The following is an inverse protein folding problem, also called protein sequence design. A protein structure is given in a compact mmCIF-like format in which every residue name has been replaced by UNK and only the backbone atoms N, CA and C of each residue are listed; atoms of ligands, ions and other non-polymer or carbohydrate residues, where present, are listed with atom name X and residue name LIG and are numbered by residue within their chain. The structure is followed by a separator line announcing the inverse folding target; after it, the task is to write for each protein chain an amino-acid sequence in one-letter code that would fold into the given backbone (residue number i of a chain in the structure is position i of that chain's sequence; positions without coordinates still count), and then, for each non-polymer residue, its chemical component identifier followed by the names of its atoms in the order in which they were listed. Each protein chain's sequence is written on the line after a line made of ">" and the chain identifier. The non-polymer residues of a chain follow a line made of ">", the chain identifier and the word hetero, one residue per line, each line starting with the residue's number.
data_IF_893131600972
#
_entry.id   IF_893131600972
#
_cell.length_a   1.000
_cell.length_b   1.000
_cell.length_c   1.000
_cell.angle_alpha   90.00
_cell.angle_beta   90.00
_cell.angle_gamma   90.00
#
_symmetry.space_group_name_H-M   'P 1'
#
loop_
_entity.id
_entity.type
_entity.pdbx_description
1 polymer ?
#
# COMPACT_ATOMS: atom_id res chain seq x y z
N UNK A 1 -17.38 -67.69 -26.70
CA UNK A 1 -16.75 -68.62 -25.29
C UNK A 1 -16.04 -67.86 -24.56
N UNK A 2 -16.56 -67.55 -22.87
CA UNK A 2 -16.06 -67.06 -21.90
C UNK A 2 -15.02 -67.67 -20.90
N UNK A 3 -13.93 -66.87 -20.83
CA UNK A 3 -13.10 -67.70 -19.36
C UNK A 3 -12.84 -65.65 -18.88
N UNK A 4 -13.19 -64.99 -18.29
CA UNK A 4 -13.63 -64.99 -16.65
C UNK A 4 -12.38 -65.59 -15.74
N UNK A 5 -11.82 -64.52 -15.09
CA UNK A 5 -10.94 -64.55 -13.74
C UNK A 5 -11.51 -64.02 -12.30
N UNK A 6 -11.33 -63.84 -11.22
CA UNK A 6 -10.20 -65.28 -10.55
C UNK A 6 -11.16 -65.75 -9.20
N UNK A 7 -10.68 -66.96 -8.55
CA UNK A 7 -11.51 -66.96 -7.18
C UNK A 7 -11.05 -65.98 -6.07
N UNK A 8 -12.24 -65.44 -5.13
CA UNK A 8 -11.46 -65.29 -3.70
C UNK A 8 -12.19 -66.46 -3.04
N UNK A 9 -10.63 -66.63 -2.05
CA UNK A 9 -11.17 -67.61 -0.74
C UNK A 9 -12.01 -67.25 0.41
N UNK A 10 -12.20 -67.80 1.87
CA UNK A 10 -13.14 -68.07 2.11
C UNK A 10 -13.02 -67.21 3.00
N UNK A 11 -14.16 -67.18 4.05
CA UNK A 11 -14.54 -67.43 5.72
C UNK A 11 -15.30 -65.85 5.79
N UNK A 12 -16.74 -66.21 6.51
CA UNK A 12 -18.17 -65.45 6.99
C UNK A 12 -17.65 -64.49 8.47
N UNK A 13 -17.51 -63.70 8.19
CA UNK A 13 -17.94 -63.24 9.98
C UNK A 13 -19.25 -62.81 10.09
N UNK A 14 -20.10 -62.57 11.32
CA UNK A 14 -21.42 -62.65 10.99
C UNK A 14 -21.90 -61.40 11.18
N UNK A 15 -23.17 -61.08 10.96
CA UNK A 15 -23.96 -60.26 10.44
C UNK A 15 -24.19 -58.92 11.19
N UNK A 16 -24.22 -57.64 10.53
CA UNK A 16 -24.25 -56.39 11.46
C UNK A 16 -25.66 -56.62 12.29
N UNK A 17 -25.60 -55.85 13.02
CA UNK A 17 -27.56 -55.91 13.87
C UNK A 17 -28.54 -54.85 12.72
N UNK A 18 -29.46 -55.67 12.40
CA UNK A 18 -30.55 -55.11 11.86
C UNK A 18 -30.99 -53.39 12.17
N UNK A 19 -30.77 -52.98 11.12
CA UNK A 19 -31.44 -51.40 11.55
C UNK A 19 -33.47 -50.97 11.23
N UNK A 20 -33.28 -51.05 12.36
CA UNK A 20 -34.78 -50.64 12.86
C UNK A 20 -35.84 -49.61 11.78
N UNK A 21 -37.17 -49.78 11.53
CA UNK A 21 -37.76 -49.04 10.89
C UNK A 21 -37.53 -47.23 10.87
N UNK A 22 -37.44 -46.74 9.30
CA UNK A 22 -37.82 -45.40 9.45
C UNK A 22 -38.52 -44.63 9.84
N UNK A 23 -38.28 -43.54 10.50
CA UNK A 23 -39.71 -42.64 11.34
C UNK A 23 -39.87 -42.00 10.43
N UNK A 24 -41.51 -41.06 10.44
CA UNK A 24 -42.19 -40.98 9.25
C UNK A 24 -41.86 -39.55 9.11
N UNK A 25 -42.22 -38.90 7.99
CA UNK A 25 -41.89 -37.66 7.02
C UNK A 25 -42.16 -36.59 8.08
N UNK A 26 -40.98 -35.80 8.72
CA UNK A 26 -41.30 -34.72 9.64
C UNK A 26 -41.61 -33.45 8.32
N UNK A 27 -42.79 -32.81 9.03
CA UNK A 27 -44.04 -31.48 8.39
C UNK A 27 -42.71 -30.37 8.55
N UNK A 28 -43.18 -29.92 7.07
CA UNK A 28 -41.94 -28.26 6.84
C UNK A 28 -41.87 -27.48 8.13
N UNK A 29 -40.64 -27.45 8.62
CA UNK A 29 -40.18 -26.61 9.38
C UNK A 29 -40.63 -24.95 9.38
N UNK A 30 -40.98 -24.11 9.91
CA UNK A 30 -41.03 -22.84 9.59
C UNK A 30 -39.48 -21.86 9.39
N UNK A 31 -39.70 -21.16 8.25
CA UNK A 31 -38.32 -20.48 8.09
C UNK A 31 -37.71 -19.66 8.86
N UNK A 32 -36.34 -19.91 9.39
CA UNK A 32 -35.58 -19.24 9.94
C UNK A 32 -35.92 -17.44 10.00
N UNK A 33 -35.86 -17.26 11.33
CA UNK A 33 -35.73 -15.89 11.34
C UNK A 33 -34.19 -15.39 10.96
N UNK A 34 -35.09 -14.41 9.85
CA UNK A 34 -34.05 -13.59 8.77
C UNK A 34 -32.57 -13.65 9.67
N UNK A 35 -31.68 -13.92 9.07
CA UNK A 35 -30.16 -14.55 9.52
C UNK A 35 -30.00 -12.83 8.82
N UNK A 36 -29.25 -12.20 9.24
CA UNK A 36 -28.88 -10.66 9.40
C UNK A 36 -27.81 -10.68 8.08
N UNK A 37 -28.06 -10.30 6.99
CA UNK A 37 -26.77 -10.45 5.69
C UNK A 37 -25.94 -9.23 5.90
N UNK A 38 -25.07 -10.17 5.91
CA UNK A 38 -23.93 -8.98 6.10
C UNK A 38 -23.81 -8.07 5.27
N UNK A 39 -23.69 -7.34 5.74
CA UNK A 39 -23.87 -5.49 4.62
C UNK A 39 -22.85 -5.60 3.37
N UNK A 40 -23.13 -5.44 2.50
CA UNK A 40 -22.20 -5.88 1.29
C UNK A 40 -20.78 -4.91 1.36
N UNK A 41 -19.87 -5.47 1.69
CA UNK A 41 -18.58 -5.15 1.96
C UNK A 41 -18.31 -3.26 2.18
N UNK A 42 -18.69 -2.29 3.17
CA UNK A 42 -18.87 -1.24 3.05
C UNK A 42 -16.93 -1.66 2.95
N UNK A 43 -16.60 -0.07 2.21
CA UNK A 43 -15.05 0.15 1.87
C UNK A 43 -15.04 0.48 3.99
N UNK A 44 -13.92 -0.48 4.26
CA UNK A 44 -13.57 -0.11 5.36
C UNK A 44 -12.74 1.26 5.67
N UNK A 45 -13.18 2.14 6.35
CA UNK A 45 -12.81 3.32 6.25
C UNK A 45 -11.02 3.17 6.23
N UNK A 46 -10.26 4.08 5.05
CA UNK A 46 -8.50 4.02 4.78
C UNK A 46 -8.54 3.65 6.44
N UNK A 47 -7.68 2.67 6.65
CA UNK A 47 -6.88 2.47 7.76
C UNK A 47 -5.65 3.51 7.62
N UNK A 48 -5.40 4.45 8.42
CA UNK A 48 -4.36 5.52 8.52
C UNK A 48 -3.13 4.19 8.94
N UNK A 49 -2.26 4.48 6.89
CA UNK A 49 -1.06 3.88 6.89
C UNK A 49 -0.62 4.97 7.82
N UNK A 50 0.59 4.22 8.74
CA UNK A 50 1.56 4.97 9.60
C UNK A 50 2.07 5.91 8.45
N UNK A 51 1.63 7.21 8.60
CA UNK A 51 2.48 8.18 8.15
C UNK A 51 4.37 7.84 8.08
N UNK A 52 4.45 7.43 6.85
CA UNK A 52 6.02 7.67 7.66
C UNK A 52 6.42 9.32 7.41
N UNK A 53 8.10 9.21 7.46
CA UNK A 53 8.22 10.43 7.38
C UNK A 53 8.40 11.37 6.32
N UNK A 54 8.08 13.03 6.74
CA UNK A 54 7.78 13.69 6.04
C UNK A 54 8.80 14.84 5.92
N UNK A 55 9.30 15.63 4.72
CA UNK A 55 10.09 16.93 4.84
C UNK A 55 9.15 17.94 4.23
N UNK A 56 9.04 19.34 4.75
CA UNK A 56 8.60 20.04 4.43
C UNK A 56 9.35 21.57 4.35
N UNK A 57 9.82 22.48 2.81
CA UNK A 57 10.93 23.34 2.76
C UNK A 57 9.59 24.74 2.65
N UNK A 58 9.53 25.57 3.16
CA UNK A 58 8.57 26.78 2.75
C UNK A 58 9.15 28.13 2.75
N UNK A 59 9.13 28.68 1.85
CA UNK A 59 8.97 30.55 1.61
C UNK A 59 8.25 30.88 1.46
N UNK A 60 8.45 32.30 1.21
CA UNK A 60 7.44 33.40 0.61
C UNK A 60 6.77 32.82 -0.50
N UNK A 61 7.20 31.99 -1.12
CA UNK A 61 6.56 31.97 -2.73
C UNK A 61 6.59 30.32 -3.24
N UNK A 62 7.39 28.83 -2.47
CA UNK A 62 7.67 28.23 -3.24
C UNK A 62 7.52 27.43 -1.85
N UNK A 63 7.79 26.32 -2.19
CA UNK A 63 7.09 25.37 -1.40
C UNK A 63 7.77 23.67 -1.66
N UNK A 64 8.77 22.62 -1.10
CA UNK A 64 8.89 21.77 -1.81
C UNK A 64 8.51 20.85 0.04
N UNK A 65 7.53 19.22 -0.53
CA UNK A 65 6.94 18.27 -0.17
C UNK A 65 7.45 16.87 0.06
N UNK A 66 8.13 16.12 0.88
CA UNK A 66 8.35 14.74 0.18
C UNK A 66 8.09 13.70 1.35
N UNK A 67 7.12 13.25 0.99
CA UNK A 67 6.08 12.19 1.80
C UNK A 67 5.59 11.08 1.52
N UNK A 68 5.16 9.84 1.95
CA UNK A 68 4.24 8.69 1.97
C UNK A 68 4.23 8.58 0.23
N UNK A 69 3.57 9.80 -0.44
CA UNK A 69 2.97 9.84 -1.72
C UNK A 69 4.07 10.15 -2.62
N UNK A 70 5.03 10.91 -2.61
CA UNK A 70 6.16 11.12 -3.46
C UNK A 70 6.54 12.59 -3.29
N UNK A 71 6.83 13.48 -4.23
CA UNK A 71 7.85 14.74 -4.26
C UNK A 71 6.64 15.67 -4.29
N UNK A 72 6.48 17.24 -3.86
CA UNK A 72 5.36 17.95 -4.40
C UNK A 72 6.27 19.23 -4.46
N UNK A 73 6.42 20.11 -5.35
CA UNK A 73 6.76 21.28 -5.92
C UNK A 73 5.62 22.31 -5.83
N UNK A 74 5.96 23.46 -5.14
CA UNK A 74 4.74 24.88 -5.59
C UNK A 74 6.10 25.95 -5.76
N UNK A 75 6.07 26.25 -6.67
CA UNK A 75 6.53 27.48 -7.28
C UNK A 75 5.57 28.68 -7.60
N UNK A 76 5.84 29.56 -7.26
CA UNK A 76 4.48 31.07 -6.99
C UNK A 76 3.29 30.83 -7.53
N UNK A 77 2.56 29.91 -7.18
CA UNK A 77 1.20 29.41 -7.32
C UNK A 77 1.06 28.50 -8.34
N UNK A 78 2.10 27.76 -8.83
CA UNK A 78 2.28 26.81 -9.73
C UNK A 78 2.74 25.10 -8.27
N UNK A 79 1.48 24.02 -8.34
CA UNK A 79 1.77 22.93 -7.78
C UNK A 79 1.91 22.09 -8.84
N UNK A 80 3.18 21.26 -8.57
CA UNK A 80 3.42 19.69 -9.29
C UNK A 80 3.77 18.52 -8.27
N UNK A 81 2.69 17.54 -8.48
CA UNK A 81 3.15 16.15 -7.77
C UNK A 81 3.34 15.65 -8.67
N UNK A 82 4.88 14.58 -8.12
CA UNK A 82 5.64 13.21 -8.59
C UNK A 82 5.17 12.29 -7.13
N UNK A 83 4.75 10.80 -8.06
CA UNK A 83 4.28 10.17 -7.33
C UNK A 83 5.94 9.34 -7.58
N UNK A 84 5.98 8.66 -6.48
CA UNK A 84 6.78 8.15 -6.48
C UNK A 84 7.48 7.01 -7.36
N UNK A 85 6.93 6.02 -7.99
CA UNK A 85 6.94 5.16 -9.33
C UNK A 85 7.35 6.21 -10.31
N UNK A 86 7.14 7.53 -10.16
CA UNK A 86 7.16 8.58 -11.59
C UNK A 86 8.77 8.92 -11.37
N UNK A 87 9.55 9.15 -10.07
CA UNK A 87 10.52 9.68 -9.62
C UNK A 87 11.41 8.64 -9.91
N UNK A 88 12.58 8.72 -11.14
CA UNK A 88 13.86 8.34 -11.11
C UNK A 88 15.04 8.72 -9.99
N UNK A 89 15.00 9.40 -9.68
CA UNK A 89 15.84 10.60 -9.16
C UNK A 89 15.50 11.75 -8.34
N UNK A 90 15.77 12.17 -7.11
CA UNK A 90 15.44 12.99 -6.38
C UNK A 90 17.24 13.63 -6.08
N UNK A 91 17.68 15.08 -6.39
CA UNK A 91 19.04 16.02 -6.23
C UNK A 91 18.25 16.72 -5.22
N UNK A 92 19.43 17.18 -4.20
CA UNK A 92 19.36 18.55 -3.50
C UNK A 92 20.83 18.91 -3.35
N UNK A 93 20.75 20.07 -3.44
CA UNK A 93 22.06 20.72 -3.20
C UNK A 93 21.68 22.03 -2.31
N UNK A 94 22.59 23.24 -1.79
CA UNK A 94 22.61 24.17 -1.33
C UNK A 94 22.77 25.19 -2.69
N UNK A 95 21.81 26.36 -2.69
CA UNK A 95 21.93 27.40 -3.39
C UNK A 95 23.56 28.02 -3.86
N UNK A 96 24.36 28.28 -4.99
CA UNK A 96 25.11 28.52 -5.04
C UNK A 96 25.83 29.89 -3.89
N UNK A 97 24.91 30.78 -3.45
CA UNK A 97 25.42 31.56 -2.29
C UNK A 97 25.00 30.82 -0.90
N UNK A 98 24.36 29.71 -0.79
CA UNK A 98 24.36 29.46 0.43
C UNK A 98 23.12 29.75 1.29
N UNK A 99 22.07 30.24 0.48
CA UNK A 99 21.08 30.90 0.89
C UNK A 99 19.53 30.07 0.54
N UNK A 100 19.44 29.12 0.06
CA UNK A 100 17.94 27.90 -0.46
C UNK A 100 18.71 26.67 -0.82
N UNK A 101 17.28 26.21 -0.56
CA UNK A 101 17.56 24.35 -0.73
C UNK A 101 17.27 24.51 -2.26
N UNK A 102 17.53 24.20 -3.06
CA UNK A 102 17.05 23.68 -4.34
C UNK A 102 17.34 21.82 -4.66
N UNK A 103 16.03 22.13 -4.72
CA UNK A 103 15.30 19.92 -4.97
C UNK A 103 15.09 20.02 -6.46
N UNK A 104 15.75 19.10 -6.73
CA UNK A 104 15.20 18.50 -8.33
C UNK A 104 14.89 17.09 -8.13
N UNK A 105 13.76 17.09 -9.13
CA UNK A 105 13.37 15.64 -9.76
C UNK A 105 13.94 15.24 -11.36
N UNK A 106 14.65 14.48 -11.21
CA UNK A 106 14.20 13.54 -12.26
C UNK A 106 13.85 12.60 -12.78
N UNK A 107 12.21 12.83 -13.19
CA UNK A 107 11.45 11.85 -13.64
C UNK A 107 12.00 10.80 -14.72
N UNK A 108 10.88 10.11 -14.60
CA UNK A 108 11.05 8.56 -15.30
C UNK A 108 11.26 8.92 -16.55
N UNK A 109 10.90 9.20 -17.65
CA UNK A 109 10.34 10.17 -18.66
C UNK A 109 12.26 10.80 -19.56
N UNK A 110 12.41 10.83 -18.34
CA UNK A 110 14.10 12.14 -18.59
C UNK A 110 13.66 13.38 -17.64
N UNK A 111 12.93 13.96 -18.12
CA UNK A 111 12.73 15.64 -17.56
C UNK A 111 13.01 15.57 -16.55
N UNK A 112 13.42 17.05 -16.34
CA UNK A 112 14.48 17.43 -14.82
C UNK A 112 13.40 19.04 -14.65
N UNK A 113 12.68 18.58 -12.93
CA UNK A 113 12.12 19.45 -12.73
C UNK A 113 12.79 20.30 -11.51
N UNK A 114 12.91 21.07 -11.26
CA UNK A 114 13.65 21.84 -10.04
C UNK A 114 12.83 23.33 -8.98
N UNK A 115 12.55 22.89 -8.01
CA UNK A 115 12.38 23.85 -7.62
C UNK A 115 13.28 24.41 -5.83
N UNK A 116 13.16 25.73 -6.04
CA UNK A 116 14.33 26.76 -4.84
C UNK A 116 13.87 26.98 -3.90
N UNK A 117 13.73 26.58 -2.61
CA UNK A 117 13.00 27.28 -1.64
C UNK A 117 14.09 27.92 -0.39
N UNK A 118 14.10 29.19 -0.50
CA UNK A 118 15.08 30.22 0.30
C UNK A 118 15.03 29.64 1.48
N UNK A 119 16.12 29.45 2.76
CA UNK A 119 16.27 29.61 3.74
C UNK A 119 16.61 31.00 4.52
N UNK A 120 15.76 31.22 5.16
CA UNK A 120 15.54 31.88 6.39
C UNK A 120 15.22 31.95 7.50
N UNK A 121 16.02 31.66 8.44
CA UNK A 121 17.58 32.08 8.65
C UNK A 121 18.21 31.02 7.55
N UNK A 122 19.86 31.27 7.09
CA UNK A 122 20.63 30.68 6.47
C UNK A 122 20.60 29.32 7.39
N UNK A 123 20.75 29.32 8.31
CA UNK A 123 21.00 28.45 9.35
C UNK A 123 19.49 27.26 9.49
N UNK A 124 18.60 27.04 8.41
CA UNK A 124 17.75 26.37 8.44
C UNK A 124 17.69 25.40 7.53
N UNK A 125 19.03 25.69 6.41
CA UNK A 125 19.76 24.58 5.54
C UNK A 125 20.51 23.63 6.27
N UNK A 126 21.29 23.69 7.33
CA UNK A 126 21.67 22.62 7.94
C UNK A 126 20.73 21.45 9.31
N UNK A 127 19.44 22.26 8.86
CA UNK A 127 18.66 21.59 9.55
C UNK A 127 17.93 20.54 8.50
N UNK A 128 17.80 21.14 7.08
CA UNK A 128 16.70 20.94 6.37
C UNK A 128 17.37 19.49 5.38
N UNK A 129 18.87 19.75 5.42
CA UNK A 129 19.31 18.89 4.57
C UNK A 129 19.93 17.31 5.18
N UNK A 130 19.42 16.94 7.07
CA UNK A 130 19.44 16.09 7.27
C UNK A 130 18.54 15.71 7.33
N UNK A 131 17.68 16.03 7.17
CA UNK A 131 15.96 15.45 7.56
C UNK A 131 15.79 15.42 6.37
N UNK A 132 16.12 16.29 5.01
CA UNK A 132 15.61 15.53 3.55
C UNK A 132 16.30 14.41 3.14
N UNK A 133 17.76 14.19 3.42
CA UNK A 133 18.74 13.01 3.45
C UNK A 133 17.70 11.65 4.13
N UNK A 134 17.73 12.05 5.36
CA UNK A 134 16.46 10.73 5.98
C UNK A 134 15.37 10.14 5.70
N UNK A 135 14.39 11.04 5.20
CA UNK A 135 13.11 11.10 4.55
C UNK A 135 13.64 10.15 3.41
N UNK A 136 14.13 10.69 1.92
CA UNK A 136 14.90 10.07 0.81
C UNK A 136 15.15 8.68 1.23
N UNK A 137 16.15 8.78 2.18
CA UNK A 137 16.56 7.25 2.76
C UNK A 137 15.55 6.31 3.18
N UNK A 138 14.26 6.45 3.35
CA UNK A 138 13.21 6.10 4.15
C UNK A 138 12.25 5.61 3.22
N UNK A 139 11.93 6.50 1.81
CA UNK A 139 11.05 6.16 0.66
C UNK A 139 11.27 5.44 -0.76
N UNK A 140 13.06 6.07 -0.81
CA UNK A 140 13.46 5.78 -2.20
C UNK A 140 14.84 4.46 -1.42
N UNK A 141 14.51 3.38 -1.57
CA UNK A 141 15.75 2.64 -1.08
C UNK A 141 16.58 2.18 -2.49
N UNK A 142 17.68 2.86 -2.21
CA UNK A 142 19.11 2.81 -3.29
C UNK A 142 18.56 1.69 -3.91
N UNK A 143 18.73 1.59 -4.92
CA UNK A 143 19.21 0.51 -6.15
C UNK A 143 20.39 0.33 -6.70
#
# INVERSE_FOLDING_TARGET
>A
MTQQHPPPGPGFGPPPPQYAPAPPPHAPAPPPPHASVPPPYGQAPPRPVPAGPDFLAVDKRNAVVVDASGVAFESSGLSIEFRWPEIRSVHYQASPNGKALMVAVVHVDGRFFECVVEAKPRSRLQEWFPQLAWVLGHYRPMG
#
